data_IF_574700451189
#
_entry.id   IF_574700451189
#
_cell.length_a   1.000
_cell.length_b   1.000
_cell.length_c   1.000
_cell.angle_alpha   90.00
_cell.angle_beta   90.00
_cell.angle_gamma   90.00
#
_symmetry.space_group_name_H-M   'P 1'
#
loop_
_entity.id
_entity.type
_entity.pdbx_description
1 polymer ?
#
# COMPACT_ATOMS: atom_id res chain seq x y z
N UNK A 1 2.91 24.06 -3.17
CA UNK A 1 2.18 23.10 -3.97
C UNK A 1 2.26 22.35 -4.72
N UNK A 2 3.74 22.60 -5.70
CA UNK A 2 4.56 21.76 -6.32
C UNK A 2 5.19 20.60 -5.87
N UNK A 3 6.00 20.98 -4.55
CA UNK A 3 6.54 20.02 -3.79
C UNK A 3 5.41 18.87 -3.63
N UNK A 4 3.98 19.36 -2.69
CA UNK A 4 2.95 18.63 -2.27
C UNK A 4 2.82 17.54 -3.35
N UNK A 5 2.65 18.03 -4.94
CA UNK A 5 2.08 17.23 -5.93
C UNK A 5 3.10 16.66 -6.26
N UNK A 6 4.64 16.74 -6.04
CA UNK A 6 5.06 16.07 -6.23
C UNK A 6 5.32 14.73 -5.24
N UNK A 7 5.08 14.70 -3.98
CA UNK A 7 5.20 13.94 -3.32
C UNK A 7 4.34 12.85 -3.33
N UNK A 8 2.61 13.76 -3.98
CA UNK A 8 1.93 12.70 -4.17
C UNK A 8 1.79 12.12 -5.24
N UNK A 9 2.59 12.31 -6.48
CA UNK A 9 3.04 11.62 -7.48
C UNK A 9 3.55 10.21 -7.25
N UNK A 10 5.26 10.81 -6.07
CA UNK A 10 5.88 9.77 -5.83
C UNK A 10 5.13 8.72 -5.51
N UNK A 11 3.96 8.98 -4.25
CA UNK A 11 3.57 8.01 -3.23
C UNK A 11 2.57 6.70 -4.29
N UNK A 12 1.95 7.78 -5.23
CA UNK A 12 1.38 7.01 -6.10
C UNK A 12 2.07 5.82 -6.91
N UNK A 13 3.55 6.28 -7.49
CA UNK A 13 4.60 5.71 -8.44
C UNK A 13 5.01 4.36 -7.37
N UNK A 14 5.31 4.41 -5.90
CA UNK A 14 6.05 4.17 -5.12
C UNK A 14 5.28 2.64 -4.74
N UNK A 15 3.77 3.03 -4.08
CA UNK A 15 2.61 2.07 -4.07
C UNK A 15 2.59 1.00 -5.13
N UNK A 16 2.19 1.88 -6.22
CA UNK A 16 1.96 0.62 -7.68
C UNK A 16 3.28 -0.01 -7.80
N UNK A 17 4.56 0.29 -8.05
CA UNK A 17 5.75 -0.34 -7.99
C UNK A 17 5.82 -1.60 -7.04
N UNK A 18 5.86 -1.41 -5.62
CA UNK A 18 6.04 -1.69 -4.26
C UNK A 18 4.68 -2.93 -4.47
N UNK A 19 3.45 -2.50 -4.42
CA UNK A 19 2.84 -3.46 -4.99
C UNK A 19 3.16 -4.64 -6.34
N UNK A 20 3.16 -4.52 -6.94
CA UNK A 20 3.64 -5.72 -7.91
C UNK A 20 5.33 -6.36 -7.41
N UNK A 21 5.87 -5.59 -7.13
CA UNK A 21 7.14 -5.97 -6.51
C UNK A 21 7.27 -7.23 -5.48
N UNK A 22 5.77 -6.66 -4.50
CA UNK A 22 5.38 -7.36 -3.55
C UNK A 22 4.37 -8.57 -3.79
N UNK A 23 4.08 -8.69 -4.87
CA UNK A 23 3.42 -9.90 -5.84
C UNK A 23 4.28 -10.75 -6.92
N UNK A 24 5.88 -10.35 -7.03
CA UNK A 24 6.42 -10.56 -8.09
C UNK A 24 5.57 -10.57 -9.50
N UNK A 25 5.20 -9.78 -9.61
CA UNK A 25 4.48 -9.80 -10.73
C UNK A 25 5.03 -9.11 -12.11
N UNK A 26 6.55 -8.64 -11.88
CA UNK A 26 7.15 -7.77 -12.92
C UNK A 26 8.43 -8.75 -13.50
N UNK A 27 8.66 -10.31 -13.06
CA UNK A 27 9.21 -10.96 -13.90
C UNK A 27 10.93 -11.28 -13.26
N UNK A 28 10.91 -10.61 -12.43
CA UNK A 28 12.69 -10.24 -12.15
C UNK A 28 13.10 -11.11 -11.33
N UNK A 29 14.40 -11.80 -11.22
CA UNK A 29 14.61 -12.96 -10.42
C UNK A 29 15.03 -12.50 -9.01
N UNK A 30 14.57 -13.30 -8.28
CA UNK A 30 13.88 -13.63 -6.75
C UNK A 30 14.82 -12.04 -5.84
N UNK A 31 16.37 -12.11 -6.16
CA UNK A 31 17.25 -11.40 -5.67
C UNK A 31 16.89 -9.81 -5.78
N UNK A 32 16.69 -9.53 -6.85
CA UNK A 32 16.53 -7.97 -7.92
C UNK A 32 15.12 -7.98 -7.72
N UNK A 33 14.24 -8.41 -7.15
CA UNK A 33 12.67 -8.24 -6.01
C UNK A 33 12.85 -7.82 -4.76
N UNK A 34 13.76 -8.13 -4.08
CA UNK A 34 13.88 -7.96 -2.79
C UNK A 34 14.83 -6.81 -3.10
N UNK A 35 16.21 -6.39 -3.86
CA UNK A 35 16.45 -4.93 -3.58
C UNK A 35 15.89 -4.36 -4.28
N UNK A 36 15.04 -4.38 -5.26
CA UNK A 36 14.08 -3.11 -5.86
C UNK A 36 13.20 -2.68 -4.73
N UNK A 37 12.50 -3.95 -4.02
CA UNK A 37 11.16 -3.71 -2.96
C UNK A 37 11.68 -2.56 -1.87
N UNK A 38 13.23 -2.78 -1.70
CA UNK A 38 13.98 -1.77 -0.33
C UNK A 38 13.85 -0.78 -1.17
N UNK A 39 14.53 -0.61 -2.18
CA UNK A 39 14.58 0.59 -2.70
C UNK A 39 14.03 1.96 -2.58
N UNK A 40 12.72 1.02 -3.64
CA UNK A 40 11.52 1.54 -3.93
C UNK A 40 10.65 2.47 -2.72
N UNK A 41 10.44 1.27 -1.53
CA UNK A 41 10.39 1.78 -0.12
C UNK A 41 11.06 3.06 0.23
N UNK A 42 12.29 2.56 0.48
CA UNK A 42 13.32 3.94 0.74
C UNK A 42 12.90 5.16 0.34
N UNK A 43 12.72 5.29 -0.83
CA UNK A 43 12.18 6.32 -1.34
C UNK A 43 10.95 7.11 -0.67
N UNK A 44 10.31 6.35 -0.01
CA UNK A 44 9.36 7.29 1.26
C UNK A 44 9.62 6.59 2.17
N UNK A 45 10.93 6.09 2.75
CA UNK A 45 11.23 6.26 4.17
C UNK A 45 10.40 4.87 4.44
N UNK A 46 9.66 4.13 3.83
CA UNK A 46 9.21 3.08 4.21
C UNK A 46 9.99 1.52 4.56
N UNK A 47 9.40 0.75 5.02
CA UNK A 47 9.63 -0.62 4.99
C UNK A 47 9.13 -1.47 4.23
N UNK A 48 9.07 -1.46 3.02
CA UNK A 48 8.65 -2.60 2.09
C UNK A 48 8.48 -4.19 2.02
N UNK A 49 9.79 -4.29 3.09
CA UNK A 49 9.50 -5.93 3.33
C UNK A 49 8.48 -6.07 4.77
N UNK A 50 8.36 -4.94 5.54
CA UNK A 50 7.37 -5.46 6.46
C UNK A 50 6.39 -4.80 5.36
N UNK A 51 5.81 -4.04 4.64
CA UNK A 51 4.44 -4.02 3.70
C UNK A 51 4.15 -5.44 3.27
N UNK A 52 4.85 -5.95 2.45
CA UNK A 52 5.34 -7.48 1.79
C UNK A 52 4.65 -8.25 2.94
N UNK A 53 5.04 -8.08 4.28
CA UNK A 53 4.64 -9.44 4.95
C UNK A 53 3.47 -9.65 5.48
N UNK A 54 3.01 -7.98 5.97
CA UNK A 54 1.39 -7.76 6.01
C UNK A 54 0.47 -8.08 5.16
N UNK A 55 1.19 -7.29 3.96
CA UNK A 55 -0.32 -7.28 2.54
C UNK A 55 -0.15 -8.79 2.21
N UNK A 56 0.64 -9.99 1.80
CA UNK A 56 0.32 -11.30 1.98
C UNK A 56 -0.56 -12.12 3.07
N UNK A 57 0.10 -11.51 4.35
CA UNK A 57 -1.49 -12.02 5.46
C UNK A 57 -2.84 -11.51 5.28
N UNK A 58 -2.94 -10.15 4.78
CA UNK A 58 -4.16 -9.78 3.97
C UNK A 58 -4.52 -10.25 3.84
N UNK A 59 -4.16 -10.49 2.35
CA UNK A 59 -4.68 -11.39 1.06
C UNK A 59 -5.25 -12.94 1.67
N UNK A 60 -4.28 -13.22 3.05
CA UNK A 60 -4.71 -14.78 3.17
C UNK A 60 -5.91 -14.86 4.16
N UNK A 61 -5.93 -13.47 5.20
CA UNK A 61 -6.96 -13.90 5.79
C UNK A 61 -8.09 -12.74 6.16
N UNK A 62 -7.84 -11.73 5.26
CA UNK A 62 -9.07 -10.44 5.74
C UNK A 62 -10.30 -11.16 5.60
N UNK A 63 -11.21 -10.66 6.59
CA UNK A 63 -11.08 -9.85 7.55
C UNK A 63 -11.20 -10.41 8.60
N UNK A 64 -10.31 -11.52 8.87
CA UNK A 64 -10.07 -12.15 10.07
C UNK A 64 -9.02 -10.92 11.06
N UNK A 65 -9.29 -10.85 12.45
CA UNK A 65 -8.11 -10.27 13.49
C UNK A 65 -6.97 -10.56 13.12
N UNK A 66 -6.27 -11.55 12.51
CA UNK A 66 -4.75 -12.05 12.74
C UNK A 66 -4.31 -11.33 11.32
N UNK A 67 -4.91 -10.18 10.35
CA UNK A 67 -4.98 -9.01 9.48
C UNK A 67 -4.46 -7.53 10.11
N UNK A 68 -2.92 -7.50 10.24
CA UNK A 68 -2.63 -6.36 11.04
C UNK A 68 -2.61 -4.71 10.01
N UNK A 69 -2.68 -5.19 8.83
CA UNK A 69 -2.85 -4.70 7.22
C UNK A 69 -4.57 -3.73 7.03
N UNK A 70 -5.44 -4.77 7.30
CA UNK A 70 -6.80 -5.14 7.39
C UNK A 70 -7.81 -4.10 8.44
N UNK A 71 -7.00 -4.23 9.80
CA UNK A 71 -7.58 -4.18 10.56
C UNK A 71 -8.03 -2.52 10.85
N UNK A 72 -8.17 -1.71 9.70
CA UNK A 72 -8.11 -0.13 10.12
C UNK A 72 -9.69 -0.45 9.29
N UNK A 73 -10.09 -1.32 8.60
CA UNK A 73 -11.17 -1.52 7.60
C UNK A 73 -12.43 -1.86 9.11
N UNK A 74 -12.22 -2.64 9.84
CA UNK A 74 -12.96 -2.73 10.83
C UNK A 74 -13.85 -1.68 11.92
N UNK A 75 -12.96 -0.59 11.61
CA UNK A 75 -13.56 0.63 12.55
C UNK A 75 -14.33 1.64 11.65
N UNK A 76 -14.48 3.11 11.95
CA UNK A 76 -14.69 4.42 11.05
C UNK A 76 -14.31 4.73 10.36
N UNK A 77 -13.86 5.37 9.25
CA UNK A 77 -13.04 6.46 8.37
C UNK A 77 -12.51 6.99 9.24
N UNK A 78 -12.81 8.10 10.18
CA UNK A 78 -12.07 8.78 11.57
C UNK A 78 -11.12 8.11 12.41
N UNK A 79 -11.33 6.87 12.91
CA UNK A 79 -10.59 5.72 13.35
C UNK A 79 -9.59 5.43 12.58
N UNK A 80 -9.27 4.79 11.22
CA UNK A 80 -8.30 4.91 10.26
C UNK A 80 -7.63 6.10 9.91
N UNK A 81 -7.87 6.90 9.15
CA UNK A 81 -7.44 8.67 10.03
C UNK A 81 -6.90 8.54 10.96
N UNK A 82 -7.09 8.53 12.22
CA UNK A 82 -5.87 8.68 13.41
C UNK A 82 -4.79 7.11 13.77
N UNK A 83 -5.54 6.09 12.80
CA UNK A 83 -4.97 4.85 13.09
C UNK A 83 -3.02 5.71 12.25
N UNK A 84 -3.29 6.44 11.20
CA UNK A 84 -2.16 6.89 10.67
C UNK A 84 -1.00 7.06 11.12
N UNK A 85 -0.67 7.55 12.26
CA UNK A 85 0.64 8.01 13.00
C UNK A 85 1.03 6.60 13.42
N UNK A 86 0.48 5.20 13.71
CA UNK A 86 1.30 4.38 14.10
C UNK A 86 0.94 3.65 13.27
N UNK A 87 0.35 3.29 12.06
CA UNK A 87 0.18 2.03 11.36
C UNK A 87 1.33 1.49 10.49
N UNK A 88 2.07 2.14 10.03
CA UNK A 88 3.40 1.54 9.71
C UNK A 88 4.41 1.06 10.74
N UNK A 89 4.40 1.17 11.85
CA UNK A 89 5.41 1.08 12.77
C UNK A 89 4.31 -0.49 13.42
N UNK A 90 2.99 -0.22 13.79
CA UNK A 90 2.62 -1.82 13.92
C UNK A 90 2.65 -2.80 12.91
N UNK A 91 2.61 -2.46 12.08
CA UNK A 91 3.18 -3.27 9.98
C UNK A 91 4.42 -3.69 10.75
N UNK A 92 5.93 -3.10 10.74
CA UNK A 92 6.97 -3.17 10.82
C UNK A 92 6.81 -4.53 12.13
N UNK A 93 6.10 -3.76 13.67
CA UNK A 93 6.22 -4.72 14.70
C UNK A 93 5.78 -6.02 14.46
N UNK A 94 4.52 -6.01 13.66
CA UNK A 94 4.30 -7.31 13.65
C UNK A 94 4.94 -8.13 12.45
N UNK A 95 5.84 -7.87 11.48
CA UNK A 95 6.47 -8.50 10.24
C UNK A 95 7.69 -8.87 11.40
N UNK A 96 7.97 -8.36 12.36
CA UNK A 96 9.78 -8.41 13.15
C UNK A 96 9.07 -9.55 13.75
N UNK A 97 8.24 -9.83 14.22
CA UNK A 97 7.42 -10.82 15.19
C UNK A 97 7.49 -11.98 14.65
N UNK A 98 6.92 -12.19 13.37
CA UNK A 98 6.22 -13.40 12.60
C UNK A 98 6.68 -13.90 11.18
N UNK A 99 7.54 -13.23 10.80
CA UNK A 99 8.75 -13.26 9.48
C UNK A 99 10.61 -12.68 10.04
N UNK A 100 11.06 -14.12 10.86
CA UNK A 100 12.25 -13.87 11.56
C UNK A 100 13.05 -13.75 10.15
N UNK A 101 13.08 -14.58 8.76
CA UNK A 101 13.64 -14.26 7.58
C UNK A 101 14.01 -13.12 7.13
N UNK A 102 13.08 -11.81 7.22
CA UNK A 102 13.26 -10.68 6.78
C UNK A 102 13.92 -9.75 7.74
N UNK A 103 14.25 -10.14 8.84
CA UNK A 103 14.07 -9.36 9.81
C UNK A 103 15.74 -8.22 9.31
N UNK A 104 16.69 -8.94 8.56
CA UNK A 104 17.52 -8.41 7.80
C UNK A 104 17.64 -6.77 7.37
N UNK A 105 16.46 -7.17 6.27
CA UNK A 105 16.52 -6.10 5.72
C UNK A 105 15.01 -4.98 6.78
N UNK A 106 14.29 -5.52 7.21
CA UNK A 106 13.77 -4.90 8.33
C UNK A 106 14.37 -3.84 9.00
N UNK A 107 15.81 -4.46 9.50
CA UNK A 107 16.66 -3.29 10.10
C UNK A 107 17.66 -2.60 9.36
N UNK A 108 17.10 -3.14 8.19
CA UNK A 108 18.53 -1.96 6.99
C UNK A 108 17.63 -1.04 6.65
N UNK A 109 15.93 -1.10 6.36
CA UNK A 109 15.56 -0.20 6.01
C UNK A 109 14.72 0.84 7.19
N UNK A 110 14.82 0.02 8.00
CA UNK A 110 14.41 1.02 9.54
C UNK A 110 15.64 1.63 9.95
N UNK A 111 17.19 1.40 9.67
CA UNK A 111 18.48 2.09 9.90
C UNK A 111 18.50 3.29 8.89
N UNK A 112 17.97 2.78 7.33
CA UNK A 112 17.73 3.97 6.22
C UNK A 112 17.08 5.15 7.00
N UNK A 113 15.53 4.60 7.46
CA UNK A 113 14.23 5.65 7.99
C UNK A 113 15.39 6.53 8.97
N UNK A 114 15.73 6.10 10.47
CA UNK A 114 16.32 6.88 10.80
C UNK A 114 17.77 7.81 10.40
N UNK A 115 18.60 6.97 9.51
CA UNK A 115 19.72 7.61 9.61
C UNK A 115 19.38 9.16 8.37
N UNK A 116 18.12 8.96 7.42
CA UNK A 116 17.69 10.34 6.90
C UNK A 116 16.80 11.22 7.61
N UNK A 117 16.54 10.86 8.75
CA UNK A 117 15.22 11.43 9.68
C UNK A 117 16.47 11.99 10.46
N UNK A 118 17.84 11.79 11.03
CA UNK A 118 18.80 12.71 11.73
C UNK A 118 19.41 13.37 10.96
N UNK A 119 19.62 12.62 9.17
CA UNK A 119 20.35 14.02 8.41
C UNK A 119 19.37 15.18 8.10
N UNK A 120 18.15 15.03 8.02
CA UNK A 120 17.47 15.63 8.24
C UNK A 120 17.46 17.72 8.92
N UNK A 121 17.57 16.43 9.91
CA UNK A 121 17.76 17.40 11.52
C UNK A 121 19.48 17.95 11.23
N UNK A 122 20.02 17.36 11.55
CA UNK A 122 21.82 17.29 11.43
C UNK A 122 21.96 19.04 10.33
N UNK A 123 21.43 18.41 8.73
CA UNK A 123 21.40 19.60 7.95
C UNK A 123 20.14 20.56 7.55
N UNK A 124 19.53 20.55 8.64
CA UNK A 124 17.94 21.68 8.61
C UNK A 124 18.66 23.36 8.61
N UNK A 125 19.42 23.58 8.84
CA UNK A 125 19.84 25.47 9.07
C UNK A 125 20.46 25.39 7.34
N UNK A 126 21.01 24.72 6.79
CA UNK A 126 21.71 24.58 5.16
C UNK A 126 20.47 23.94 4.45
N UNK A 127 19.87 22.85 4.66
CA UNK A 127 19.10 22.49 3.51
C UNK A 127 17.71 21.91 4.48
N UNK A 128 16.70 22.59 4.74
CA UNK A 128 15.48 22.20 5.34
C UNK A 128 14.45 21.77 4.37
N UNK A 129 14.79 21.81 2.86
CA UNK A 129 14.28 20.78 2.19
C UNK A 129 14.11 19.63 2.16
N UNK A 130 15.16 18.94 2.86
CA UNK A 130 15.44 17.66 3.18
C UNK A 130 14.56 17.24 4.52
N UNK A 131 14.39 18.49 5.35
CA UNK A 131 13.49 18.18 6.48
C UNK A 131 11.70 18.28 5.78
N UNK A 132 11.44 19.24 5.20
CA UNK A 132 10.48 19.43 4.37
C UNK A 132 9.70 17.85 3.99
N UNK A 133 11.15 17.48 3.45
CA UNK A 133 10.36 16.15 2.33
C UNK A 133 10.34 14.82 3.57
N UNK A 134 11.01 14.85 4.26
CA UNK A 134 10.50 13.87 5.27
C UNK A 134 9.39 13.92 5.83
N UNK A 135 9.06 15.34 6.40
CA UNK A 135 7.94 15.61 7.17
C UNK A 135 6.84 15.47 6.12
N UNK A 136 6.77 15.92 4.92
CA UNK A 136 5.79 15.48 3.95
C UNK A 136 5.64 13.83 3.67
N UNK A 137 6.29 13.29 3.41
CA UNK A 137 6.38 11.41 3.45
C UNK A 137 5.87 11.14 4.88
N UNK A 138 6.40 11.58 5.81
CA UNK A 138 5.32 10.87 7.42
C UNK A 138 4.42 11.35 7.12
N UNK A 139 4.03 12.35 6.66
CA UNK A 139 2.34 13.09 7.19
C UNK A 139 1.70 12.17 6.08
N UNK A 140 1.99 12.33 4.93
CA UNK A 140 1.52 11.50 3.56
C UNK A 140 1.38 9.95 3.97
N UNK A 141 1.67 9.23 4.31
CA UNK A 141 1.82 8.03 4.69
C UNK A 141 0.56 7.42 6.00
N UNK A 142 0.47 8.57 6.89
CA UNK A 142 -0.69 8.81 7.76
C UNK A 142 -2.25 8.44 7.34
N UNK A 143 -1.98 8.91 5.64
CA UNK A 143 -3.35 8.50 5.04
C UNK A 143 -3.89 7.57 4.73
N UNK A 144 -2.79 6.36 4.87
CA UNK A 144 -3.22 4.93 4.02
C UNK A 144 -4.15 4.14 5.09
N UNK A 145 -4.06 3.91 6.27
CA UNK A 145 -5.23 3.28 6.46
C UNK A 145 -6.48 3.52 6.03
N UNK A 146 -7.14 4.99 6.28
CA UNK A 146 -7.95 5.52 5.31
C UNK A 146 -7.84 5.13 3.83
N UNK A 147 -6.73 5.60 2.84
CA UNK A 147 -7.54 5.01 1.69
C UNK A 147 -6.83 3.89 0.65
N UNK A 148 -5.86 3.18 1.56
CA UNK A 148 -5.76 1.87 0.82
C UNK A 148 -6.59 1.06 1.84
N UNK A 149 -6.49 0.82 2.70
CA UNK A 149 -7.56 -0.12 3.51
C UNK A 149 -9.06 0.61 3.67
N UNK A 150 -9.11 1.07 4.86
CA UNK A 150 -10.64 1.04 4.89
C UNK A 150 -11.61 1.68 3.67
N UNK A 151 -11.15 2.64 2.73
CA UNK A 151 -11.98 2.88 1.80
C UNK A 151 -12.27 1.79 0.87
N UNK A 152 -11.26 1.22 0.73
CA UNK A 152 -11.51 0.07 -0.69
C UNK A 152 -12.23 -1.53 -0.30
N UNK A 153 -12.04 -1.50 1.70
CA UNK A 153 -12.73 -2.56 2.52
C UNK A 153 -13.90 -2.68 2.75
N UNK A 154 -14.84 -3.49 3.06
CA UNK A 154 -15.80 -3.46 3.71
C UNK A 154 -15.66 -5.14 4.72
N UNK A 155 -15.33 -4.46 5.68
CA UNK A 155 -14.73 -6.15 6.53
C UNK A 155 -16.28 -6.99 7.62
N UNK A 156 -17.67 -6.36 7.13
CA UNK A 156 -18.74 -6.29 7.57
C UNK A 156 -19.25 -7.32 6.43
N UNK A 157 -18.95 -7.41 4.92
CA UNK A 157 -19.39 -7.67 4.16
C UNK A 157 -19.71 -9.60 4.14
N UNK A 158 -20.64 -10.40 3.80
CA UNK A 158 -20.31 -11.61 4.41
C UNK A 158 -19.82 -12.55 3.27
N UNK A 159 -19.21 -12.06 2.04
CA UNK A 159 -18.43 -12.90 1.44
C UNK A 159 -17.00 -12.36 0.84
N UNK A 160 -16.31 -12.62 -0.13
CA UNK A 160 -15.32 -12.20 -0.42
C UNK A 160 -14.79 -11.29 -1.81
N UNK A 161 -16.15 -11.70 -2.50
CA UNK A 161 -16.54 -10.56 -3.50
C UNK A 161 -16.87 -9.08 -3.51
N UNK A 162 -17.59 -8.66 -1.88
CA UNK A 162 -18.27 -7.67 -1.23
C UNK A 162 -17.07 -7.20 -0.10
N UNK A 163 -16.63 -7.92 0.34
CA UNK A 163 -15.55 -7.56 1.62
C UNK A 163 -14.76 -6.50 0.91
N UNK A 164 -13.77 -6.78 -0.74
CA UNK A 164 -13.62 -5.28 -1.04
C UNK A 164 -14.13 -4.99 -2.64
N UNK A 165 -13.94 -3.71 -2.40
CA UNK A 165 -14.52 -3.14 -3.61
C UNK A 165 -13.97 -2.76 -4.71
N UNK A 166 -14.31 -2.49 -5.64
CA UNK A 166 -13.93 -2.11 -7.57
C UNK A 166 -14.03 -0.84 -7.73
N UNK A 167 -13.46 0.17 -8.05
CA UNK A 167 -13.25 1.66 -8.36
C UNK A 167 -12.78 1.56 -9.73
N UNK A 168 -14.31 2.04 -10.90
CA UNK A 168 -14.07 1.99 -12.22
C UNK A 168 -14.70 3.57 -12.35
N UNK A 169 -14.31 3.59 -13.78
CA UNK A 169 -14.08 4.90 -14.43
C UNK A 169 -13.19 5.18 -15.54
N UNK A 170 -13.26 6.39 -16.09
CA UNK A 170 -12.57 6.83 -16.87
C UNK A 170 -11.04 7.43 -16.24
N UNK A 171 -11.41 8.07 -15.64
CA UNK A 171 -10.29 9.44 -15.00
C UNK A 171 -9.72 8.27 -13.77
N UNK A 172 -10.30 7.72 -12.60
CA UNK A 172 -10.14 7.50 -11.53
C UNK A 172 -8.70 6.19 -11.37
N UNK A 173 -8.91 5.35 -11.87
CA UNK A 173 -7.96 4.38 -11.88
C UNK A 173 -6.94 4.40 -12.48
N UNK A 174 -7.02 5.17 -13.92
CA UNK A 174 -5.30 5.62 -14.45
C UNK A 174 -4.85 6.66 -13.60
N UNK A 175 -5.33 7.45 -12.65
CA UNK A 175 -4.65 8.32 -11.64
C UNK A 175 -4.04 7.91 -10.67
N UNK A 176 -5.05 6.49 -10.13
CA UNK A 176 -4.28 5.17 -9.09
C UNK A 176 -3.76 4.22 -9.58
N UNK A 177 -3.10 4.74 -10.81
CA UNK A 177 -1.92 3.67 -11.61
C UNK A 177 -2.93 2.18 -11.67
N UNK A 178 -4.34 2.03 -11.78
CA UNK A 178 -5.40 0.97 -11.79
C UNK A 178 -5.06 0.20 -10.31
N UNK A 179 -4.38 0.79 -9.55
CA UNK A 179 -4.40 -0.02 -8.09
C UNK A 179 -5.81 0.30 -7.72
N UNK A 180 -7.26 1.06 -7.87
CA UNK A 180 -8.21 1.24 -7.25
C UNK A 180 -9.67 0.21 -8.06
N UNK A 181 -8.74 -1.18 -9.20
CA UNK A 181 -9.43 -2.17 -9.30
C UNK A 181 -8.61 -3.61 -7.85
N UNK A 182 -9.10 -2.85 -6.68
CA UNK A 182 -8.52 -3.27 -5.61
C UNK A 182 -9.80 -4.58 -5.49
N UNK A 183 -10.64 -4.98 -5.83
CA UNK A 183 -11.38 -6.33 -5.90
C UNK A 183 -10.73 -7.16 -7.09
N UNK A 184 -10.55 -6.66 -8.15
CA UNK A 184 -9.90 -7.89 -9.24
C UNK A 184 -8.07 -8.47 -8.78
N UNK A 185 -7.52 -6.73 -7.73
CA UNK A 185 -6.49 -7.16 -7.06
C UNK A 185 -6.35 -8.25 -6.47
N UNK A 186 -7.69 -8.81 -5.52
CA UNK A 186 -7.86 -9.12 -4.28
C UNK A 186 -7.90 -11.02 -4.74
N UNK A 187 -8.92 -10.69 -6.18
CA UNK A 187 -8.96 -11.93 -6.89
C UNK A 187 -8.22 -12.99 -7.58
N UNK A 188 -7.14 -11.94 -8.14
CA UNK A 188 -6.01 -12.16 -9.31
C UNK A 188 -4.55 -11.67 -8.88
N UNK A 189 -4.25 -11.75 -7.51
CA UNK A 189 -3.23 -10.74 -7.22
C UNK A 189 -1.75 -10.94 -7.83
N UNK A 190 -1.64 -12.10 -8.85
CA UNK A 190 -0.52 -12.64 -9.15
C UNK A 190 -1.02 -11.76 -11.19
N UNK A 191 -1.80 -10.74 -11.05
CA UNK A 191 -1.78 -10.20 -12.22
C UNK A 191 -0.99 -8.45 -11.63
N UNK A 192 -0.08 -8.21 -12.45
CA UNK A 192 0.46 -7.05 -12.14
C UNK A 192 -0.53 -5.85 -12.97
N UNK A 193 -0.48 -4.94 -11.87
CA UNK A 193 -1.00 -3.82 -11.73
C UNK A 193 -1.96 -2.98 -13.03
N UNK A 194 -0.75 -2.97 -14.08
CA UNK A 194 -1.04 -1.98 -15.30
C UNK A 194 -2.01 -2.90 -16.17
N UNK A 195 -2.66 -4.13 -16.13
CA UNK A 195 -3.34 -5.46 -16.26
C UNK A 195 -4.42 -5.58 -15.48
N UNK A 196 -4.91 -4.39 -14.30
CA UNK A 196 -5.71 -4.53 -14.10
C UNK A 196 -7.50 -3.78 -14.48
N UNK A 197 -7.14 -2.81 -15.23
CA UNK A 197 -8.07 -2.90 -16.26
C UNK A 197 -8.61 -3.59 -17.63
N UNK A 198 -7.93 -4.57 -18.24
CA UNK A 198 -8.03 -5.41 -18.88
C UNK A 198 -8.94 -6.59 -18.02
N UNK A 199 -7.90 -7.53 -16.69
CA UNK A 199 -8.85 -8.03 -15.81
C UNK A 199 -10.18 -7.98 -15.71
N UNK A 200 -10.72 -6.66 -15.38
CA UNK A 200 -11.59 -5.80 -14.82
C UNK A 200 -12.49 -6.34 -16.16
N UNK A 201 -12.32 -5.92 -17.30
CA UNK A 201 -13.02 -6.31 -18.47
C UNK A 201 -13.52 -7.49 -18.85
N UNK A 202 -12.47 -8.33 -18.46
CA UNK A 202 -12.62 -10.39 -18.76
C UNK A 202 -13.44 -10.81 -17.36
N UNK A 203 -13.69 -9.75 -15.95
CA UNK A 203 -14.40 -10.21 -14.86
C UNK A 203 -15.73 -9.70 -14.91
N UNK A 204 -15.97 -8.83 -15.87
CA UNK A 204 -17.48 -8.39 -15.49
C UNK A 204 -18.98 -9.26 -15.55
N UNK A 205 -18.53 -10.34 -17.10
CA UNK A 205 -19.70 -10.67 -16.79
C UNK A 205 -19.93 -11.84 -15.65
N UNK A 206 -18.91 -11.76 -14.70
CA UNK A 206 -19.07 -12.85 -13.85
C UNK A 206 -18.98 -12.03 -12.32
N UNK A 207 -18.64 -10.95 -12.12
CA UNK A 207 -19.52 -10.02 -11.26
C UNK A 207 -20.26 -9.50 -10.99
N UNK A 208 -21.08 -9.17 -12.42
CA UNK A 208 -22.61 -8.48 -12.46
C UNK A 208 -23.39 -9.80 -12.51
N UNK A 209 -23.29 -10.86 -12.65
CA UNK A 209 -23.90 -12.10 -12.56
C UNK A 209 -23.79 -12.93 -10.54
N UNK A 210 -22.90 -12.44 -9.90
CA UNK A 210 -22.78 -12.52 -8.36
C UNK A 210 -23.12 -11.01 -8.16
N UNK A 211 -23.60 -10.19 -8.33
CA UNK A 211 -24.40 -8.85 -8.00
C UNK A 211 -23.57 -8.24 -7.41
N UNK A 212 -21.92 -8.01 -7.82
CA UNK A 212 -20.90 -7.40 -7.42
C UNK A 212 -21.54 -5.42 -8.00
N UNK A 213 -21.29 -4.97 -7.30
CA UNK A 213 -21.90 -3.05 -8.14
C UNK A 213 -20.64 -2.66 -7.97
N UNK A 214 -19.77 -2.32 -9.03
CA UNK A 214 -18.48 -1.06 -8.43
C UNK A 214 -19.19 0.50 -8.49
N UNK A 215 -18.01 0.66 -7.82
CA UNK A 215 -18.11 2.60 -7.10
C UNK A 215 -17.53 2.98 -8.58
N UNK A 216 -18.71 3.84 -9.51
CA UNK A 216 -18.17 4.59 -10.49
C UNK A 216 -17.61 6.08 -9.99
N UNK A 217 -16.91 6.79 -10.76
CA UNK A 217 -16.39 7.82 -10.72
C UNK A 217 -16.12 8.14 -11.96
N UNK A 218 -16.79 9.53 -12.64
CA UNK A 218 -16.73 9.75 -14.27
C UNK A 218 -15.34 9.89 -14.63
#
# INVERSE_FOLDING_TARGET
MPAVLSIAGLFLGVVATTHDLVHRTLGLPRWLSEVAMALVGMLVLESAHAYRATHLQHHRTFPDDDDPEGDPAHGSWWRALLAGPTFLYRLWGWAWRRVPEERGWLLLEAGWFLGVVALAVALWPAVPALGVYVALVIVGSWTYPLTTVYLPHDATAADALRQTKTLRGRFAPRLLLELSYHLEHHLYPAVPSHHYAELSRRLEPYLEAHGVEPVRFW
#
